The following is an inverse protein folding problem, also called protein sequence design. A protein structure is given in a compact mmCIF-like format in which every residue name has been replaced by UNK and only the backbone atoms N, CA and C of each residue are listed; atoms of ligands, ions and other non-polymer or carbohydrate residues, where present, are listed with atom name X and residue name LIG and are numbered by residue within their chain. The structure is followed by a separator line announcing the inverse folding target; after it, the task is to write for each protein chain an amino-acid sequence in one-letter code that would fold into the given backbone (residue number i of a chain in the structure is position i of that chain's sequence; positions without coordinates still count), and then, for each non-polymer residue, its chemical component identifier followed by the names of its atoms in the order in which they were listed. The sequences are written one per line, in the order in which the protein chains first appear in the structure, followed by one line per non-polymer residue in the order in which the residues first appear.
data_IF_890607999995
#
_entry.id   IF_890607999995
#
_cell.length_a   1.000
_cell.length_b   1.000
_cell.length_c   1.000
_cell.angle_alpha   90.00
_cell.angle_beta   90.00
_cell.angle_gamma   90.00
#
_symmetry.space_group_name_H-M   'P 1'
#
loop_
_entity.id
_entity.type
_entity.pdbx_description
1 polymer ?
#
# COMPACT_ATOMS: atom_id res chain seq x y z
N UNK A 1 28.31 -7.17 -6.80
CA UNK A 1 27.54 -6.43 -7.65
C UNK A 1 26.23 -7.23 -7.61
N UNK A 2 26.35 -7.95 -9.12
CA UNK A 2 25.08 -8.99 -8.53
C UNK A 2 24.33 -9.70 -7.58
N UNK A 3 25.62 -9.90 -6.61
CA UNK A 3 24.93 -10.85 -5.77
C UNK A 3 24.30 -10.06 -4.84
N UNK A 4 25.07 -8.56 -4.27
CA UNK A 4 24.55 -7.35 -3.43
C UNK A 4 23.22 -6.96 -4.22
N UNK A 5 23.00 -6.64 -5.49
CA UNK A 5 21.52 -6.19 -5.72
C UNK A 5 20.44 -7.53 -5.68
N UNK A 6 20.69 -8.83 -6.39
CA UNK A 6 19.86 -9.81 -5.65
C UNK A 6 19.71 -9.52 -4.50
N UNK A 7 20.15 -9.55 -3.29
CA UNK A 7 20.13 -9.53 -2.21
C UNK A 7 19.00 -8.36 -1.73
N UNK A 8 19.63 -7.42 -2.16
CA UNK A 8 18.33 -6.27 -1.84
C UNK A 8 16.99 -6.05 -2.38
N UNK A 9 17.16 -6.70 -3.97
CA UNK A 9 15.72 -6.91 -4.08
C UNK A 9 15.11 -7.64 -3.82
N UNK A 10 15.22 -9.30 -3.26
CA UNK A 10 14.84 -10.14 -2.44
C UNK A 10 14.20 -9.99 -1.27
N UNK A 11 15.39 -9.30 -0.55
CA UNK A 11 15.06 -8.39 0.91
C UNK A 11 13.51 -7.35 1.00
N UNK A 12 13.68 -6.86 -0.43
CA UNK A 12 12.57 -5.58 -0.15
C UNK A 12 11.42 -6.08 -0.67
N UNK A 13 11.64 -7.61 -1.70
CA UNK A 13 10.08 -8.15 -1.86
C UNK A 13 9.71 -8.84 -1.17
N UNK A 14 10.42 -9.72 0.30
CA UNK A 14 10.10 -10.15 0.86
C UNK A 14 9.47 -9.23 2.43
N UNK A 15 9.97 -8.24 2.47
CA UNK A 15 9.49 -7.29 3.57
C UNK A 15 8.42 -6.36 3.20
N UNK A 16 8.04 -5.95 1.62
CA UNK A 16 6.97 -5.71 1.19
C UNK A 16 5.74 -6.47 1.57
N UNK A 17 6.20 -7.90 1.06
CA UNK A 17 5.25 -8.90 1.26
C UNK A 17 4.54 -8.87 2.54
N UNK A 18 5.36 -8.81 3.39
CA UNK A 18 5.35 -9.07 4.76
C UNK A 18 4.15 -7.65 5.29
N UNK A 19 4.34 -6.67 4.51
CA UNK A 19 3.78 -5.40 4.78
C UNK A 19 2.16 -5.11 4.55
N UNK A 20 2.54 -6.19 3.26
CA UNK A 20 0.80 -6.62 2.67
C UNK A 20 0.10 -7.41 3.14
N UNK A 21 0.78 -8.05 4.01
CA UNK A 21 0.00 -9.52 4.83
C UNK A 21 -0.51 -8.86 5.95
N UNK A 22 0.22 -7.94 6.45
CA UNK A 22 0.02 -7.08 8.18
C UNK A 22 -1.22 -5.95 8.17
N UNK A 23 -1.02 -5.37 6.41
CA UNK A 23 -1.82 -4.18 6.10
C UNK A 23 -3.40 -4.88 6.08
N UNK A 24 -3.84 -6.44 5.00
CA UNK A 24 -4.68 -6.94 5.12
C UNK A 24 -5.44 -7.41 6.54
N UNK A 25 -4.07 -7.72 7.62
CA UNK A 25 -4.75 -7.79 8.71
C UNK A 25 -5.05 -7.35 9.87
N UNK A 26 -4.80 -6.10 9.45
CA UNK A 26 -5.04 -4.45 10.20
C UNK A 26 -6.13 -3.81 9.72
N UNK A 27 -6.57 -4.49 8.47
CA UNK A 27 -8.12 -3.77 7.60
C UNK A 27 -9.10 -4.78 8.09
N UNK A 28 -8.66 -5.99 8.05
CA UNK A 28 -9.71 -7.11 8.69
C UNK A 28 -10.16 -7.22 9.74
N UNK A 29 -9.11 -6.62 10.89
CA UNK A 29 -9.58 -6.41 12.11
C UNK A 29 -10.50 -5.35 12.30
N UNK A 30 -9.87 -4.14 11.63
CA UNK A 30 -10.55 -3.09 11.66
C UNK A 30 -12.44 -3.45 11.36
N UNK A 31 -12.76 -4.14 10.42
CA UNK A 31 -14.45 -4.72 9.83
C UNK A 31 -14.73 -5.47 10.90
N UNK A 32 -13.94 -6.34 11.64
CA UNK A 32 -14.32 -7.28 13.06
C UNK A 32 -14.77 -6.30 14.33
N UNK A 33 -13.93 -5.41 14.46
CA UNK A 33 -13.88 -4.60 15.33
C UNK A 33 -15.14 -3.68 15.21
N UNK A 34 -15.67 -3.18 14.31
CA UNK A 34 -17.47 -2.78 13.73
C UNK A 34 -18.46 -3.92 14.22
N UNK A 35 -18.09 -4.94 14.25
CA UNK A 35 -19.25 -6.11 14.57
C UNK A 35 -19.12 -6.67 15.33
N UNK A 36 -18.51 -6.81 16.35
CA UNK A 36 -17.65 -7.57 17.61
C UNK A 36 -17.15 -6.69 18.42
N UNK A 37 -17.93 -7.00 19.89
CA UNK A 37 -17.36 -6.25 20.73
C UNK A 37 -16.36 -6.64 21.61
N UNK A 38 -15.82 -7.95 21.25
CA UNK A 38 -14.34 -7.99 21.80
C UNK A 38 -13.51 -8.81 20.39
N UNK A 39 -12.81 -8.08 19.53
CA UNK A 39 -12.24 -8.57 18.25
C UNK A 39 -10.95 -9.45 18.84
N UNK A 40 -11.05 -10.73 18.28
CA UNK A 40 -10.07 -11.51 18.28
C UNK A 40 -8.15 -10.91 18.07
N UNK A 41 -6.97 -11.84 18.67
CA UNK A 41 -5.64 -11.53 18.30
C UNK A 41 -5.68 -11.28 16.69
N UNK A 42 -5.13 -9.92 16.57
CA UNK A 42 -4.04 -9.48 15.09
C UNK A 42 -4.03 -10.76 14.07
N UNK A 43 -2.92 -11.59 15.32
CA UNK A 43 -2.45 -12.99 14.87
C UNK A 43 -3.52 -13.64 13.81
N UNK A 44 -4.62 -13.68 14.36
CA UNK A 44 -5.31 -14.61 13.72
C UNK A 44 -6.14 -14.03 11.98
N UNK A 45 -5.76 -12.75 12.08
CA UNK A 45 -6.55 -11.74 10.78
C UNK A 45 -5.13 -11.80 10.06
N UNK A 46 -3.49 -12.19 10.50
CA UNK A 46 -2.97 -11.93 9.81
C UNK A 46 -2.97 -13.51 8.67
N UNK A 47 -3.29 -14.50 9.55
CA UNK A 47 -2.89 -15.78 9.15
C UNK A 47 -3.95 -16.03 8.22
N UNK A 48 -5.63 -15.52 8.11
CA UNK A 48 -7.10 -15.27 7.54
C UNK A 48 -5.98 -14.79 6.13
N UNK A 49 -5.76 -13.25 6.18
CA UNK A 49 -5.03 -12.66 4.97
C UNK A 49 -4.25 -13.53 4.62
N UNK A 50 -3.40 -14.38 5.24
CA UNK A 50 -2.42 -14.93 4.25
C UNK A 50 -2.90 -16.03 3.29
N UNK A 51 -4.30 -16.92 3.89
CA UNK A 51 -4.90 -17.88 3.50
C UNK A 51 -5.80 -17.32 2.45
N UNK A 52 -6.42 -16.30 2.16
CA UNK A 52 -7.31 -15.99 1.35
C UNK A 52 -5.79 -14.88 -0.24
N UNK A 53 -4.84 -14.75 0.07
CA UNK A 53 -3.59 -14.37 -0.58
C UNK A 53 -3.28 -15.59 -1.32
N UNK A 54 -3.05 -17.01 -0.55
CA UNK A 54 -2.80 -17.80 -1.39
C UNK A 54 -3.82 -18.95 -2.41
N UNK A 55 -5.06 -18.14 -1.65
CA UNK A 55 -6.03 -19.32 -3.07
C UNK A 55 -6.51 -17.73 -3.52
N UNK A 56 -6.11 -16.90 -3.59
CA UNK A 56 -6.53 -15.85 -4.59
C UNK A 56 -5.14 -16.27 -6.00
N UNK A 57 -4.07 -16.26 -5.26
CA UNK A 57 -2.86 -16.24 -6.44
C UNK A 57 -2.88 -17.51 -7.07
N UNK A 58 -3.69 -19.27 -6.35
CA UNK A 58 -3.70 -20.11 -6.96
C UNK A 58 -5.27 -19.98 -8.36
N UNK A 59 -6.39 -19.24 -7.58
CA UNK A 59 -7.44 -19.20 -8.81
C UNK A 59 -6.99 -18.22 -9.54
N UNK A 60 -6.10 -17.25 -9.54
CA UNK A 60 -5.61 -16.36 -10.74
C UNK A 60 -5.02 -16.18 -12.03
N UNK A 61 -4.19 -17.58 -11.78
CA UNK A 61 -2.80 -17.56 -12.44
C UNK A 61 -2.75 -16.38 -13.81
N UNK A 62 -3.76 -16.06 -14.40
CA UNK A 62 -3.77 -15.73 -15.63
C UNK A 62 -3.11 -14.42 -16.24
N UNK A 63 -2.38 -13.83 -17.02
CA UNK A 63 -2.06 -12.66 -17.41
C UNK A 63 -3.26 -11.88 -18.19
N UNK A 64 -4.36 -12.34 -18.68
CA UNK A 64 -5.03 -11.23 -19.44
C UNK A 64 -6.05 -10.71 -18.37
N UNK A 65 -6.70 -12.01 -17.36
CA UNK A 65 -7.57 -11.17 -15.86
C UNK A 65 -7.08 -10.23 -15.16
N UNK A 66 -5.42 -10.28 -15.17
CA UNK A 66 -4.73 -9.29 -14.41
C UNK A 66 -4.63 -7.98 -14.82
N UNK A 67 -4.72 -7.71 -16.00
CA UNK A 67 -4.65 -6.26 -16.30
C UNK A 67 -6.41 -5.66 -15.99
N UNK A 68 -7.24 -6.45 -16.08
CA UNK A 68 -8.86 -5.94 -15.48
C UNK A 68 -8.76 -5.71 -14.10
N UNK A 69 -8.01 -7.16 -13.74
CA UNK A 69 -7.80 -6.91 -12.08
C UNK A 69 -6.92 -5.27 -11.51
N UNK A 70 -6.44 -5.08 -12.22
CA UNK A 70 -5.11 -4.17 -12.02
C UNK A 70 -5.55 -2.52 -12.35
N UNK A 71 -6.76 -2.52 -13.51
CA UNK A 71 -7.23 -1.69 -13.84
C UNK A 71 -8.56 -1.26 -12.42
N UNK A 72 -9.35 -2.02 -11.89
CA UNK A 72 -9.88 -2.13 -10.98
C UNK A 72 -9.63 -1.73 -9.98
N UNK A 73 -8.46 -2.83 -9.17
CA UNK A 73 -7.56 -2.09 -7.84
C UNK A 73 -7.54 -0.69 -8.52
N UNK A 74 -6.73 0.18 -9.27
CA UNK A 74 -6.35 1.63 -9.34
C UNK A 74 -7.51 2.12 -9.39
N UNK A 75 -8.61 1.84 -9.88
CA UNK A 75 -10.23 2.53 -9.33
C UNK A 75 -10.45 2.49 -7.93
N UNK A 76 -10.48 1.48 -7.63
CA UNK A 76 -10.79 1.54 -6.05
C UNK A 76 -9.11 1.96 -5.31
N UNK A 77 -8.40 2.21 -5.61
CA UNK A 77 -6.94 2.98 -4.55
C UNK A 77 -7.22 4.30 -4.76
N UNK A 78 -8.06 4.89 -6.05
CA UNK A 78 -8.36 6.21 -6.44
C UNK A 78 -9.76 6.67 -5.63
N UNK A 79 -10.40 5.91 -5.27
CA UNK A 79 -11.42 5.99 -4.66
C UNK A 79 -11.97 5.36 -2.83
N UNK A 80 -10.80 4.62 -2.51
CA UNK A 80 -10.37 4.88 -1.32
C UNK A 80 -9.70 6.06 -0.54
N UNK A 81 -8.82 6.47 -1.43
CA UNK A 81 -8.02 7.78 -1.53
C UNK A 81 -8.70 8.98 -1.50
N UNK A 82 -9.69 9.25 -1.90
CA UNK A 82 -10.39 10.48 -2.59
C UNK A 82 -11.39 10.45 -1.44
N UNK A 83 -12.19 9.16 -0.88
CA UNK A 83 -12.91 8.93 0.61
C UNK A 83 -12.56 9.46 1.80
N UNK A 84 -10.96 8.83 1.98
CA UNK A 84 -10.48 8.85 3.03
C UNK A 84 -9.76 10.48 3.04
N UNK A 85 -9.52 11.05 2.17
CA UNK A 85 -9.33 12.50 2.10
C UNK A 85 -10.49 13.34 2.48
N UNK A 86 -11.48 12.86 2.22
CA UNK A 86 -13.41 13.56 2.30
C UNK A 86 -12.93 13.81 3.77
N UNK A 87 -13.04 12.30 4.29
CA UNK A 87 -13.40 11.86 5.67
C UNK A 87 -12.13 12.69 6.83
N UNK A 88 -11.14 12.86 6.36
CA UNK A 88 -9.90 13.41 6.81
C UNK A 88 -9.79 14.97 7.36
N UNK A 89 -10.75 15.98 5.77
CA UNK A 89 -11.24 16.99 5.75
C UNK A 89 -12.42 17.71 6.34
N UNK A 90 -13.39 17.08 6.86
CA UNK A 90 -14.47 16.87 7.28
C UNK A 90 -14.22 16.66 8.67
N UNK A 91 -13.04 15.68 9.22
CA UNK A 91 -12.78 15.57 11.12
C UNK A 91 -12.10 16.73 11.35
N UNK A 92 -11.08 17.31 10.48
CA UNK A 92 -9.97 18.34 10.94
C UNK A 92 -10.85 19.74 10.77
N UNK A 93 -11.93 19.43 10.32
CA UNK A 93 -12.68 20.99 10.23
C UNK A 93 -14.10 21.06 11.36
N UNK A 94 -14.28 19.73 11.56
CA UNK A 94 -15.26 19.59 12.67
C UNK A 94 -14.88 19.30 14.36
N UNK A 95 -13.53 18.95 14.42
CA UNK A 95 -12.88 18.87 15.62
C UNK A 95 -12.58 19.98 15.63
N UNK A 96 -13.60 20.56 16.72
CA UNK A 96 -13.01 21.93 17.59
C UNK A 96 -11.41 22.44 17.74
N UNK A 97 -10.77 23.53 17.63
CA UNK A 97 -9.30 23.72 17.67
C UNK A 97 -8.67 23.17 19.05
N UNK A 98 -9.35 23.00 19.41
CA UNK A 98 -8.64 23.04 21.59
C UNK A 98 -8.17 21.87 21.63
N UNK A 99 -7.99 20.83 21.06
CA UNK A 99 -7.50 19.63 21.51
C UNK A 99 -6.53 18.99 20.24
N UNK A 100 -6.03 19.72 19.60
CA UNK A 100 -5.07 19.43 18.95
C UNK A 100 -3.65 19.44 19.25
N UNK A 101 -3.03 18.45 19.90
CA UNK A 101 -1.45 18.78 20.38
C UNK A 101 -0.48 18.01 18.92
N UNK A 102 0.15 19.29 18.54
CA UNK A 102 1.47 18.93 17.43
C UNK A 102 2.94 18.74 18.16
N UNK A 103 3.24 18.90 19.28
CA UNK A 103 3.80 19.05 20.14
C UNK A 103 4.30 17.22 19.91
N UNK A 104 5.72 17.04 19.69
CA UNK A 104 6.30 15.95 19.89
C UNK A 104 6.68 15.38 21.43
N UNK A 105 5.69 14.47 21.49
CA UNK A 105 6.05 13.80 22.56
C UNK A 105 6.98 12.70 22.38
N UNK A 106 7.97 12.52 23.63
CA UNK A 106 8.71 11.63 23.87
C UNK A 106 10.13 11.38 24.11
N UNK A 107 10.81 11.15 24.57
CA UNK A 107 12.57 11.25 24.98
C UNK A 107 13.34 11.66 23.51
N UNK A 108 14.35 12.07 24.14
CA UNK A 108 15.24 12.37 22.77
C UNK A 108 15.76 11.72 22.06
N UNK A 109 15.84 10.06 22.50
CA UNK A 109 15.99 8.72 21.40
C UNK A 109 14.30 8.48 20.96
N UNK A 110 13.71 8.30 21.40
CA UNK A 110 12.29 7.72 20.54
C UNK A 110 12.31 8.99 19.47
N UNK A 111 12.86 10.43 19.30
CA UNK A 111 12.37 11.12 18.17
C UNK A 111 13.20 10.81 17.71
N UNK A 112 14.79 10.84 17.62
CA UNK A 112 15.42 9.59 16.37
C UNK A 112 15.14 8.67 15.87
N UNK A 113 13.92 7.36 16.75
CA UNK A 113 13.91 6.14 16.31
C UNK A 113 12.75 7.01 15.48
N UNK A 114 11.96 7.80 15.55
CA UNK A 114 10.65 7.24 14.93
C UNK A 114 11.04 8.69 13.45
N UNK A 115 12.13 9.53 13.67
CA UNK A 115 12.94 10.37 12.64
C UNK A 115 13.26 9.54 11.43
N UNK A 116 14.14 8.29 12.37
CA UNK A 116 14.94 7.78 11.35
C UNK A 116 13.77 6.31 10.67
N UNK A 117 12.78 6.13 11.48
CA UNK A 117 11.56 5.33 10.97
C UNK A 117 10.84 5.70 9.89
N UNK A 118 10.40 7.39 9.93
CA UNK A 118 10.05 8.34 8.88
C UNK A 118 10.70 7.95 7.37
N UNK A 119 12.31 7.79 7.79
CA UNK A 119 12.80 7.91 6.54
C UNK A 119 13.36 6.73 5.45
N UNK A 120 13.04 5.80 6.79
CA UNK A 120 13.04 4.57 6.24
C UNK A 120 11.67 4.30 5.42
N UNK A 121 10.81 4.75 6.07
CA UNK A 121 9.60 4.28 5.24
C UNK A 121 9.07 5.09 4.15
N UNK A 122 10.00 6.11 4.28
CA UNK A 122 10.15 7.40 2.93
C UNK A 122 10.22 6.89 1.44
N UNK A 123 11.69 6.07 2.39
CA UNK A 123 12.60 5.55 1.03
C UNK A 123 12.16 4.24 0.54
N UNK A 124 11.69 3.33 1.23
CA UNK A 124 10.60 1.90 1.20
C UNK A 124 9.31 2.54 -0.11
N UNK A 125 8.74 3.91 0.34
CA UNK A 125 7.44 4.25 -1.09
C UNK A 125 7.88 4.55 -1.76
N UNK A 126 8.99 5.03 -2.51
CA UNK A 126 9.54 5.63 -3.59
C UNK A 126 10.91 4.46 -4.18
N UNK A 127 10.60 3.58 -3.22
CA UNK A 127 11.87 2.81 -4.32
C UNK A 127 10.67 1.55 -4.45
N UNK A 128 11.23 1.88 -6.23
CA UNK A 128 10.92 1.02 -7.26
C UNK A 128 11.25 -0.38 -7.88
N UNK A 129 11.38 -1.25 -7.19
CA UNK A 129 12.25 -2.77 -7.17
C UNK A 129 11.99 -3.21 -8.34
N UNK A 130 11.01 -2.85 -9.40
CA UNK A 130 10.90 -3.52 -10.65
C UNK A 130 11.12 -2.29 -11.69
N UNK A 131 11.13 -1.21 -11.32
CA UNK A 131 11.82 -0.22 -12.74
C UNK A 131 12.80 -0.32 -13.39
N UNK A 132 13.91 -0.67 -12.95
CA UNK A 132 15.23 -1.31 -14.02
C UNK A 132 14.47 -2.23 -14.99
N UNK A 133 13.91 -3.22 -14.26
CA UNK A 133 13.75 -4.35 -15.53
C UNK A 133 12.27 -4.17 -16.16
N UNK A 134 11.65 -3.46 -16.09
CA UNK A 134 10.62 -3.15 -17.11
C UNK A 134 11.16 -2.50 -17.85
N UNK A 135 12.08 -1.29 -17.87
CA UNK A 135 12.95 -0.07 -18.60
C UNK A 135 13.99 -1.33 -19.06
N UNK A 136 14.25 -2.05 -18.79
CA UNK A 136 14.99 -3.04 -19.97
C UNK A 136 14.60 -4.15 -20.64
N UNK A 137 13.89 -4.19 -20.39
CA UNK A 137 12.61 -5.32 -21.10
C UNK A 137 12.03 -4.52 -22.23
N UNK A 138 11.47 -2.94 -22.01
CA UNK A 138 10.94 -2.40 -22.92
C UNK A 138 11.38 -1.97 -24.56
N UNK A 139 10.83 -2.25 -25.20
CA UNK A 139 11.16 -1.61 -27.04
C UNK A 139 10.41 -0.55 -27.25
N UNK A 140 11.06 0.19 -28.25
CA UNK A 140 10.02 1.27 -28.67
C UNK A 140 9.09 0.84 -29.43
N UNK A 141 7.68 1.07 -29.84
CA UNK A 141 7.33 2.55 -28.83
C UNK A 141 6.83 2.59 -27.79
N UNK A 142 6.92 1.52 -26.64
CA UNK A 142 6.21 1.95 -25.54
C UNK A 142 7.02 2.57 -24.63
N UNK A 143 8.80 2.95 -24.39
CA UNK A 143 9.07 3.63 -23.90
C UNK A 143 9.11 5.08 -23.44
N UNK A 144 8.10 5.53 -24.56
CA UNK A 144 7.79 6.84 -24.27
C UNK A 144 6.72 6.84 -23.47
N UNK A 145 5.36 5.95 -23.32
CA UNK A 145 4.27 5.62 -22.68
C UNK A 145 4.82 5.09 -21.17
N UNK A 146 5.95 4.74 -21.19
CA UNK A 146 6.42 4.39 -19.88
C UNK A 146 7.35 5.25 -18.63
N UNK A 147 8.01 6.43 -20.09
CA UNK A 147 8.40 7.63 -18.76
C UNK A 147 6.84 8.33 -18.42
N UNK A 148 6.02 8.53 -19.33
CA UNK A 148 5.28 9.93 -19.20
C UNK A 148 4.34 9.11 -17.63
N UNK A 149 4.06 7.38 -17.57
CA UNK A 149 3.78 6.85 -16.73
C UNK A 149 4.22 6.79 -15.40
N UNK A 150 5.88 6.95 -15.46
CA UNK A 150 6.86 7.05 -14.41
C UNK A 150 7.14 8.72 -13.54
N UNK A 151 6.93 9.47 -14.84
CA UNK A 151 6.78 11.09 -14.19
C UNK A 151 5.25 11.42 -13.96
N UNK A 152 4.34 10.78 -14.36
CA UNK A 152 2.57 11.28 -13.31
C UNK A 152 2.97 10.50 -11.91
N UNK A 153 3.23 9.06 -11.94
CA UNK A 153 3.57 8.42 -10.44
C UNK A 153 4.58 9.18 -9.57
N UNK A 154 5.33 9.68 -10.12
CA UNK A 154 6.70 10.86 -9.27
C UNK A 154 5.97 11.91 -9.07
N UNK A 155 5.24 12.50 -9.78
CA UNK A 155 4.56 13.62 -9.98
C UNK A 155 2.89 13.66 -8.58
N UNK A 156 1.95 13.02 -9.41
CA UNK A 156 0.57 13.34 -9.02
C UNK A 156 0.34 11.77 -7.96
N UNK A 157 0.71 10.93 -8.05
CA UNK A 157 1.46 9.81 -7.60
C UNK A 157 1.89 10.16 -6.09
N UNK A 158 3.10 11.08 -5.86
CA UNK A 158 3.98 11.39 -4.76
C UNK A 158 2.73 12.77 -3.92
N UNK A 159 2.14 13.34 -5.11
CA UNK A 159 1.60 14.18 -4.37
C UNK A 159 0.15 14.04 -3.28
N UNK A 160 -0.14 13.13 -4.02
CA UNK A 160 -1.45 12.22 -3.87
C UNK A 160 -1.33 11.39 -2.04
N UNK A 161 0.03 10.89 -2.26
CA UNK A 161 0.33 10.14 -1.15
C UNK A 161 0.97 10.74 0.20
N UNK A 162 1.63 12.29 -0.17
CA UNK A 162 2.11 12.72 1.01
C UNK A 162 1.02 13.94 1.26
N UNK A 163 0.50 14.36 0.61
CA UNK A 163 -0.95 14.99 0.50
C UNK A 163 -1.68 14.56 1.54
N UNK A 164 -2.26 13.30 1.62
CA UNK A 164 -3.71 12.77 2.11
C UNK A 164 -2.64 12.40 3.79
N UNK A 165 -0.93 12.05 4.09
CA UNK A 165 -0.28 11.85 5.00
C UNK A 165 -0.30 13.43 5.87
N UNK A 166 0.01 14.46 4.92
CA UNK A 166 -0.35 16.12 5.44
C UNK A 166 -1.42 16.26 6.01
N UNK A 167 -2.65 15.77 5.42
CA UNK A 167 -4.27 16.42 5.85
C UNK A 167 -3.99 15.30 7.62
N UNK A 168 -3.80 13.86 7.03
CA UNK A 168 -4.15 13.03 8.35
C UNK A 168 -3.56 13.98 9.92
N UNK A 169 -2.22 14.75 9.62
CA UNK A 169 -1.31 15.22 10.57
C UNK A 169 -2.33 16.21 10.71
N UNK A 170 -2.81 17.02 9.94
CA UNK A 170 -3.53 18.57 10.34
C UNK A 170 -4.64 17.80 10.68
N UNK A 171 -5.44 17.01 10.51
CA UNK A 171 -6.86 16.78 11.03
C UNK A 171 -6.70 15.76 12.56
N UNK A 172 -5.43 14.87 12.75
CA UNK A 172 -5.56 14.46 14.29
C UNK A 172 -4.18 14.80 15.20
N UNK A 173 -3.15 15.87 14.74
CA UNK A 173 -2.02 15.94 15.03
C UNK A 173 -1.24 14.54 15.69
N UNK A 174 -0.66 15.01 17.05
CA UNK A 174 0.53 14.29 17.58
C UNK A 174 -0.42 12.43 17.74
N UNK A 175 -1.58 12.90 17.82
CA UNK A 175 -2.21 11.16 17.64
C UNK A 175 -2.31 10.87 16.44
N UNK A 176 -1.85 11.20 15.66
CA UNK A 176 -2.58 10.29 13.92
C UNK A 176 -1.73 9.11 14.53
N UNK A 177 -2.71 7.96 13.84
CA UNK A 177 -2.34 6.63 13.85
C UNK A 177 -1.31 6.32 12.51
N UNK A 178 -0.18 5.53 12.55
CA UNK A 178 -0.09 4.58 11.38
C UNK A 178 -0.91 4.08 10.55
N UNK A 179 -2.39 3.43 11.17
CA UNK A 179 -2.80 3.05 10.32
C UNK A 179 -4.10 3.94 10.79
N UNK A 180 -4.61 5.18 9.18
CA UNK A 180 -4.78 6.13 9.45
C UNK A 180 -6.64 5.85 9.26
N UNK A 181 -6.90 4.49 8.35
CA UNK A 181 -8.45 4.13 8.39
C UNK A 181 -9.11 3.95 10.18
N UNK A 182 -8.06 3.63 10.62
CA UNK A 182 -8.65 3.21 12.65
C UNK A 182 -9.32 4.40 13.12
N UNK A 183 -8.44 5.54 12.64
CA UNK A 183 -9.01 7.16 13.60
C UNK A 183 -10.09 7.55 12.58
N UNK A 184 -10.85 7.14 11.94
CA UNK A 184 -11.93 7.84 10.98
C UNK A 184 -13.18 8.27 11.83
N UNK A 185 -13.68 9.08 12.44
CA UNK A 185 -14.62 9.48 13.10
C UNK A 185 -16.19 9.46 12.10
N UNK A 186 -16.75 8.30 11.61
CA UNK A 186 -17.14 8.06 10.18
C UNK A 186 -18.79 7.58 10.99
N UNK A 187 -20.03 6.90 9.89
CA UNK A 187 -20.70 5.90 10.32
C UNK A 187 -20.11 4.44 10.01
N UNK A 188 -20.38 3.65 11.03
CA UNK A 188 -19.71 2.08 10.73
C UNK A 188 -19.73 1.36 9.59
N UNK A 189 -20.71 1.98 8.68
CA UNK A 189 -20.89 1.53 7.03
C UNK A 189 -19.24 2.48 5.91
N UNK A 190 -18.92 3.16 6.12
CA UNK A 190 -18.02 3.76 5.58
C UNK A 190 -16.52 3.67 6.21
N UNK A 191 -16.70 3.47 7.07
CA UNK A 191 -15.19 2.33 8.66
C UNK A 191 -15.14 1.05 7.40
N UNK A 192 -16.18 0.29 7.42
CA UNK A 192 -16.31 -0.71 7.05
C UNK A 192 -16.05 -0.71 5.60
N UNK A 193 -16.29 0.14 4.44
CA UNK A 193 -16.05 0.22 3.19
C UNK A 193 -14.69 0.24 2.70
N UNK A 194 -14.12 1.39 3.65
CA UNK A 194 -12.51 1.91 3.24
C UNK A 194 -11.77 0.93 3.73
N UNK A 195 -12.18 -0.20 4.54
CA UNK A 195 -11.06 -0.97 5.42
C UNK A 195 -11.19 -2.42 4.02
N UNK A 196 -12.78 -2.44 3.47
CA UNK A 196 -12.55 -3.76 2.75
C UNK A 196 -12.38 -3.34 1.33
N UNK A 197 -12.34 -2.27 0.67
CA UNK A 197 -11.29 -1.63 0.22
C UNK A 197 -9.78 -1.97 0.00
N UNK A 198 -9.40 -1.11 1.02
CA UNK A 198 -8.04 -1.47 1.76
C UNK A 198 -7.49 -3.32 1.77
N UNK A 199 -8.24 -3.93 1.96
CA UNK A 199 -8.36 -5.12 1.78
C UNK A 199 -8.11 -5.64 0.58
N UNK A 200 -9.39 -5.67 -0.39
CA UNK A 200 -9.05 -5.77 -1.70
C UNK A 200 -8.08 -5.47 -2.36
N UNK A 201 -7.70 -4.11 -2.48
CA UNK A 201 -6.60 -3.97 -2.91
C UNK A 201 -4.93 -4.41 -2.52
N UNK A 202 -4.90 -4.93 -1.22
CA UNK A 202 -3.42 -5.36 -1.00
C UNK A 202 -3.89 -6.89 -1.13
N UNK A 203 -4.59 -7.51 -1.88
CA UNK A 203 -4.78 -8.77 -2.30
C UNK A 203 -4.55 -8.68 -4.00
N UNK A 204 -4.48 -7.34 -4.49
CA UNK A 204 -4.63 -7.61 -5.80
C UNK A 204 -2.89 -7.09 -5.50
N UNK A 205 -3.04 -6.22 -4.98
CA UNK A 205 -1.26 -5.42 -4.80
C UNK A 205 0.15 -6.80 -4.64
N UNK A 206 -0.55 -7.83 -4.14
CA UNK A 206 0.43 -8.76 -3.68
C UNK A 206 0.39 -9.75 -4.28
N UNK A 207 -0.96 -10.27 -5.38
CA UNK A 207 -1.01 -11.00 -6.82
C UNK A 207 0.03 -10.59 -7.71
N UNK A 208 -0.21 -9.00 -8.05
CA UNK A 208 0.82 -8.83 -8.91
C UNK A 208 2.14 -8.95 -8.76
N UNK A 209 2.47 -8.58 -7.83
CA UNK A 209 4.03 -8.72 -7.39
C UNK A 209 4.34 -10.13 -7.46
N UNK A 210 3.70 -11.15 -6.65
CA UNK A 210 4.13 -12.67 -7.05
C UNK A 210 3.96 -13.11 -8.23
N UNK A 211 3.26 -12.65 -9.47
CA UNK A 211 2.96 -12.72 -10.57
C UNK A 211 4.81 -11.96 -11.51
N UNK A 212 4.62 -11.02 -10.88
CA UNK A 212 6.08 -10.17 -11.67
C UNK A 212 7.56 -10.41 -11.49
N UNK A 213 7.62 -11.43 -10.43
CA UNK A 213 8.55 -12.24 -9.78
C UNK A 213 8.78 -13.81 -10.03
N UNK A 214 7.97 -14.15 -10.50
CA UNK A 214 7.64 -15.66 -11.57
C UNK A 214 8.22 -15.77 -12.67
N UNK A 215 9.84 -16.57 -12.17
CA UNK A 215 10.92 -17.01 -13.67
C UNK A 215 9.79 -18.05 -14.50
N UNK A 216 9.08 -18.11 -14.33
CA UNK A 216 8.29 -18.74 -15.17
C UNK A 216 7.86 -17.99 -16.68
N UNK A 217 7.54 -16.56 -16.39
CA UNK A 217 6.98 -15.82 -16.76
C UNK A 217 8.17 -15.12 -17.67
N UNK A 218 9.03 -15.07 -16.72
CA UNK A 218 10.63 -14.51 -17.63
C UNK A 218 10.56 -15.39 -18.98
N UNK A 219 10.88 -16.79 -18.37
CA UNK A 219 11.17 -18.00 -19.15
C UNK A 219 10.20 -17.89 -20.50
N UNK A 220 9.25 -17.65 -20.70
CA UNK A 220 8.40 -17.89 -21.60
C UNK A 220 8.49 -16.25 -22.53
N UNK A 221 8.32 -15.21 -21.87
CA UNK A 221 8.74 -14.20 -22.40
C UNK A 221 10.37 -13.56 -23.30
N UNK A 222 11.47 -14.41 -22.66
CA UNK A 222 12.65 -14.40 -23.03
C UNK A 222 12.36 -15.28 -24.36
N UNK A 223 11.79 -16.77 -24.62
CA UNK A 223 11.89 -17.80 -25.29
C UNK A 223 10.73 -17.09 -26.63
N UNK A 224 9.70 -16.02 -26.28
CA UNK A 224 8.80 -15.66 -27.21
C UNK A 224 8.84 -14.47 -27.97
N UNK A 225 10.15 -13.56 -27.44
CA UNK A 225 10.19 -12.42 -28.13
C UNK A 225 12.10 -12.25 -28.28
N UNK A 226 12.70 -12.83 -27.65
CA UNK A 226 14.09 -13.05 -28.37
C UNK A 226 15.33 -11.84 -28.03
N UNK A 227 16.28 -12.28 -28.12
CA UNK A 227 17.48 -11.87 -27.99
C UNK A 227 17.50 -10.78 -29.14
#
# INVERSE_FOLDING_TARGET
MYYLTWFLQFTTLLLGSMGFILLGGRALKAISAEFTQTPPRLQWFIAATGFVYFAFAYFVPTISAMRNWLATSAALTVTFDVALLAVLVRDGRSNDRSGRDYSIHGTGAEKAFNALGAVAAILVCNTSGLLPEIQSTLRKPAVGNMRRALALQYTVGAAGYYGISVAGYWAYGAAASEYLPNQLSGPRWASVLINATAFLQSIVSQHVRVISNDPSCDGHYVRTHGC
#
